data_IF_986346374069
#
_entry.id   IF_986346374069
#
_cell.length_a   1.000
_cell.length_b   1.000
_cell.length_c   1.000
_cell.angle_alpha   90.00
_cell.angle_beta   90.00
_cell.angle_gamma   90.00
#
_symmetry.space_group_name_H-M   'P 1'
#
loop_
_entity.id
_entity.type
_entity.pdbx_description
1 polymer ?
#
# COMPACT_ATOMS: atom_id res chain seq x y z
N UNK A 1 18.09 9.98 30.11
CA UNK A 1 19.49 10.44 29.54
C UNK A 1 20.67 8.92 30.00
N UNK A 2 21.53 8.79 28.88
CA UNK A 2 22.26 7.74 28.74
C UNK A 2 23.15 7.89 29.79
N UNK A 3 23.29 6.56 30.34
CA UNK A 3 23.72 6.95 32.00
C UNK A 3 25.45 6.99 31.72
N UNK A 4 25.77 6.41 30.90
CA UNK A 4 27.36 5.52 30.94
C UNK A 4 27.78 5.27 29.45
N UNK A 5 28.91 6.32 28.77
CA UNK A 5 29.62 5.71 27.94
C UNK A 5 29.49 5.18 26.70
N UNK A 6 28.54 4.76 26.20
CA UNK A 6 28.08 4.01 24.93
C UNK A 6 27.69 5.17 23.50
N UNK A 7 28.30 4.25 22.46
CA UNK A 7 28.38 5.67 21.45
C UNK A 7 27.06 4.98 20.60
N UNK A 8 26.06 4.31 21.54
CA UNK A 8 24.83 4.35 20.71
C UNK A 8 23.89 4.30 21.57
N UNK A 9 22.98 5.20 20.85
CA UNK A 9 21.35 5.50 21.48
C UNK A 9 20.25 4.72 21.13
N UNK A 10 19.88 4.24 21.89
CA UNK A 10 18.67 2.80 21.64
C UNK A 10 17.78 3.50 22.79
N UNK A 11 16.59 3.67 21.67
CA UNK A 11 15.41 4.07 22.24
C UNK A 11 14.37 3.13 21.20
N UNK A 12 12.73 3.15 21.99
CA UNK A 12 11.48 2.60 22.11
C UNK A 12 11.05 3.54 20.97
N UNK A 13 10.53 3.16 19.87
CA UNK A 13 9.54 4.00 18.69
C UNK A 13 9.16 3.44 17.51
N UNK A 14 8.81 4.11 17.24
CA UNK A 14 7.40 3.92 16.06
C UNK A 14 8.18 4.25 14.35
N UNK A 15 7.54 3.36 13.62
CA UNK A 15 8.10 3.36 12.10
C UNK A 15 8.17 4.93 11.37
N UNK A 16 7.33 6.02 11.86
CA UNK A 16 6.67 7.33 11.79
C UNK A 16 8.14 8.31 12.41
N UNK A 17 8.51 7.94 14.06
CA UNK A 17 9.54 8.32 14.19
C UNK A 17 10.76 8.02 13.64
N UNK A 18 11.26 6.93 13.33
CA UNK A 18 12.34 6.94 12.58
C UNK A 18 12.45 7.17 10.91
N UNK A 19 10.78 6.98 10.24
CA UNK A 19 10.96 8.06 8.99
C UNK A 19 11.49 9.60 8.97
N UNK A 20 10.66 10.38 10.41
CA UNK A 20 10.66 11.10 11.03
C UNK A 20 12.21 11.89 11.18
N UNK A 21 13.27 11.19 11.59
CA UNK A 21 14.64 11.40 12.22
C UNK A 21 15.70 11.36 10.13
N UNK A 22 14.89 10.29 9.98
CA UNK A 22 15.81 9.99 8.36
C UNK A 22 15.27 11.39 7.58
N UNK A 23 14.38 11.73 7.55
CA UNK A 23 13.96 12.95 6.68
C UNK A 23 14.36 14.84 7.29
N UNK A 24 14.55 14.27 8.75
CA UNK A 24 15.14 15.56 8.95
C UNK A 24 16.86 15.66 9.05
N UNK A 25 17.10 14.50 8.32
CA UNK A 25 18.92 14.36 8.32
C UNK A 25 19.21 15.00 6.65
N UNK A 26 20.04 15.57 6.35
CA UNK A 26 20.58 15.99 5.09
C UNK A 26 21.07 14.65 4.47
N UNK A 27 20.01 13.85 4.23
CA UNK A 27 20.78 12.75 3.29
C UNK A 27 19.71 12.79 1.64
N UNK A 28 20.32 12.52 1.01
CA UNK A 28 20.00 12.34 -0.60
C UNK A 28 19.93 11.35 -0.97
N UNK A 29 18.44 10.68 -1.53
CA UNK A 29 17.95 9.46 -2.01
C UNK A 29 17.98 9.13 -3.31
N UNK A 30 17.97 7.73 -4.01
CA UNK A 30 17.55 7.43 -5.43
C UNK A 30 16.63 7.10 -5.35
N UNK A 31 15.98 7.19 -6.55
CA UNK A 31 14.48 7.41 -7.19
C UNK A 31 14.46 6.29 -7.85
N UNK A 32 13.44 5.27 -7.22
CA UNK A 32 13.18 4.21 -8.21
C UNK A 32 11.80 4.57 -8.78
N UNK A 33 10.90 4.19 -9.67
CA UNK A 33 10.32 3.92 -10.57
C UNK A 33 9.44 3.34 -11.29
N UNK A 34 10.04 1.62 -11.01
CA UNK A 34 9.48 0.46 -11.75
C UNK A 34 8.92 -0.54 -10.28
N UNK A 35 8.54 -1.53 -10.48
CA UNK A 35 7.80 -1.77 -9.29
C UNK A 35 9.01 -3.32 -8.43
N UNK A 36 8.45 -4.31 -7.93
CA UNK A 36 9.20 -5.42 -7.06
C UNK A 36 8.96 -6.65 -7.24
N UNK A 37 8.41 -6.81 -8.22
CA UNK A 37 7.80 -8.10 -9.07
C UNK A 37 8.73 -8.52 -9.97
N UNK A 38 8.97 -10.10 -9.80
CA UNK A 38 8.79 -11.21 -9.14
C UNK A 38 9.26 -10.89 -7.61
N UNK A 39 8.84 -11.40 -6.76
CA UNK A 39 9.20 -11.75 -5.49
C UNK A 39 9.84 -12.74 -5.09
N UNK A 40 10.75 -13.52 -4.60
CA UNK A 40 11.63 -14.60 -4.30
C UNK A 40 12.66 -14.16 -2.96
N UNK A 41 12.36 -15.12 -1.80
CA UNK A 41 12.81 -15.15 -1.27
C UNK A 41 14.21 -16.08 -0.92
N UNK A 42 14.56 -17.16 -1.93
CA UNK A 42 15.55 -17.89 -2.57
C UNK A 42 15.60 -18.13 -4.04
N UNK A 43 16.80 -18.46 -4.43
CA UNK A 43 17.23 -18.77 -5.78
C UNK A 43 15.95 -19.80 -5.91
N UNK A 44 15.57 -19.52 -7.22
CA UNK A 44 14.61 -20.06 -7.90
C UNK A 44 13.18 -20.41 -6.88
N UNK A 45 12.64 -19.72 -6.33
CA UNK A 45 12.14 -19.85 -5.30
C UNK A 45 10.54 -18.35 -5.66
N UNK A 46 10.28 -18.50 -7.11
CA UNK A 46 9.63 -17.14 -7.08
C UNK A 46 8.42 -17.40 -7.07
N UNK A 47 7.65 -16.09 -5.91
CA UNK A 47 6.12 -16.35 -5.79
C UNK A 47 4.93 -16.28 -6.73
N UNK A 48 5.43 -16.35 -8.06
CA UNK A 48 4.36 -16.48 -9.31
C UNK A 48 2.96 -16.42 -9.22
N UNK A 49 3.38 -18.18 -8.16
CA UNK A 49 1.99 -18.82 -8.75
C UNK A 49 0.82 -18.41 -7.90
N UNK A 50 0.52 -17.41 -7.19
CA UNK A 50 -0.49 -16.76 -6.46
C UNK A 50 -1.23 -15.86 -7.20
N UNK A 51 -0.25 -15.59 -8.46
CA UNK A 51 -1.09 -15.07 -9.73
C UNK A 51 -2.40 -15.96 -10.34
N UNK A 52 -2.10 -17.00 -10.56
CA UNK A 52 -3.24 -17.56 -11.05
C UNK A 52 -3.93 -18.65 -9.91
N UNK A 53 -3.37 -19.19 -9.41
CA UNK A 53 -4.32 -19.71 -7.83
C UNK A 53 -4.92 -19.33 -7.48
N UNK A 54 -6.53 -20.02 -7.28
CA UNK A 54 -7.70 -19.93 -6.86
C UNK A 54 -8.63 -18.82 -8.33
N UNK A 55 -8.49 -19.38 -9.18
CA UNK A 55 -9.11 -18.02 -10.58
C UNK A 55 -10.63 -18.62 -10.63
N UNK A 56 -11.18 -18.51 -10.03
CA UNK A 56 -12.95 -18.57 -9.64
C UNK A 56 -12.52 -17.46 -8.58
N UNK A 57 -12.27 -17.13 -7.66
CA UNK A 57 -12.57 -16.41 -6.60
C UNK A 57 -11.73 -14.80 -7.09
N UNK A 58 -10.89 -15.29 -8.00
CA UNK A 58 -10.06 -13.73 -8.70
C UNK A 58 -10.83 -13.07 -9.40
N UNK A 59 -11.83 -14.10 -10.31
CA UNK A 59 -12.58 -13.78 -11.14
C UNK A 59 -14.46 -13.04 -10.32
N UNK A 60 -14.50 -13.66 -9.53
CA UNK A 60 -15.59 -13.19 -8.63
C UNK A 60 -15.12 -11.83 -8.06
N UNK A 61 -14.21 -11.31 -7.60
CA UNK A 61 -13.25 -10.29 -6.99
C UNK A 61 -13.47 -9.06 -7.70
N UNK A 62 -12.94 -9.29 -9.56
CA UNK A 62 -13.64 -8.25 -10.53
C UNK A 62 -14.26 -8.09 -11.13
N UNK A 63 -15.63 -9.15 -10.93
CA UNK A 63 -17.29 -9.24 -11.34
C UNK A 63 -17.90 -8.21 -10.15
N UNK A 64 -17.71 -8.51 -9.51
CA UNK A 64 -18.24 -7.92 -7.89
C UNK A 64 -17.57 -5.65 -8.24
N UNK A 65 -16.31 -5.82 -8.15
CA UNK A 65 -16.00 -4.75 -8.15
C UNK A 65 -16.38 -3.93 -9.48
N UNK A 66 -17.11 -4.54 -10.50
CA UNK A 66 -17.50 -3.57 -11.63
C UNK A 66 -19.05 -3.40 -11.43
N UNK A 67 -19.27 -4.51 -10.38
CA UNK A 67 -21.32 -4.39 -10.43
C UNK A 67 -20.84 -3.02 -9.25
N UNK A 68 -19.99 -3.37 -8.28
CA UNK A 68 -19.97 -2.36 -7.28
C UNK A 68 -19.51 -0.61 -7.75
N UNK A 69 -18.89 -0.54 -8.94
CA UNK A 69 -18.46 0.79 -9.90
C UNK A 69 -20.13 1.36 -10.48
N UNK A 70 -20.78 0.69 -11.18
CA UNK A 70 -21.84 0.64 -11.26
C UNK A 70 -22.79 1.31 -10.58
N UNK A 71 -22.95 0.90 -9.34
CA UNK A 71 -23.75 1.26 -8.18
C UNK A 71 -23.17 2.42 -7.41
N UNK A 72 -22.11 2.55 -7.22
CA UNK A 72 -21.84 4.23 -6.89
C UNK A 72 -22.09 5.21 -7.65
N UNK A 73 -21.73 4.85 -9.29
CA UNK A 73 -22.41 5.83 -10.25
C UNK A 73 -23.28 5.84 -10.03
N UNK A 74 -24.24 5.47 -10.19
CA UNK A 74 -25.59 5.28 -10.46
C UNK A 74 -26.61 6.31 -9.52
N UNK A 75 -26.27 5.66 -7.91
CA UNK A 75 -26.41 6.63 -6.46
C UNK A 75 -26.02 7.93 -6.43
N UNK A 76 -24.84 8.26 -7.16
CA UNK A 76 -24.39 9.85 -7.81
C UNK A 76 -25.17 10.59 -8.54
N UNK A 77 -25.53 9.58 -9.74
CA UNK A 77 -26.70 10.23 -10.65
C UNK A 77 -27.84 10.44 -9.70
N UNK A 78 -28.41 9.81 -8.98
CA UNK A 78 -29.64 9.71 -8.72
C UNK A 78 -29.55 10.79 -7.77
N UNK A 79 -28.68 10.99 -6.76
CA UNK A 79 -28.43 12.31 -5.88
C UNK A 79 -28.23 13.47 -5.99
N UNK A 80 -27.63 13.48 -7.53
CA UNK A 80 -27.37 14.82 -7.86
C UNK A 80 -29.30 15.11 -8.70
N UNK A 81 -29.52 14.07 -9.04
CA UNK A 81 -30.83 14.43 -10.11
C UNK A 81 -31.65 14.96 -9.19
N UNK A 82 -32.04 14.45 -7.61
CA UNK A 82 -32.77 15.03 -6.38
C UNK A 82 -32.45 16.31 -5.94
N UNK A 83 -30.89 17.05 -5.69
CA UNK A 83 -30.78 17.99 -5.41
C UNK A 83 -30.74 18.98 -6.79
N UNK A 84 -30.81 18.44 -7.93
CA UNK A 84 -31.53 19.43 -9.34
C UNK A 84 -33.06 19.73 -8.60
N UNK A 85 -33.47 18.81 -8.61
CA UNK A 85 -34.96 18.79 -8.51
C UNK A 85 -36.24 19.49 -7.23
N UNK A 86 -34.25 19.85 -6.32
CA UNK A 86 -35.28 20.89 -5.26
C UNK A 86 -34.44 22.47 -5.00
#
# INVERSE_FOLDING_TARGET
MQSEGSQINLLYSTPSCYLKHLNDDDLTWTTKQDDFFPYADRPHTFWTGYFSSRPALKFFSRTVNSYFQVGVAFYGLVKLHLVLVF
#
